data_IF_847710310337
#
_entry.id   IF_847710310337
#
_cell.length_a   1.000
_cell.length_b   1.000
_cell.length_c   1.000
_cell.angle_alpha   90.00
_cell.angle_beta   90.00
_cell.angle_gamma   90.00
#
_symmetry.space_group_name_H-M   'P 1'
#
loop_
_entity.id
_entity.type
_entity.pdbx_description
1 polymer ?
#
# COMPACT_ATOMS: atom_id res chain seq x y z
N UNK A 1 0.48 -6.81 -13.48
CA UNK A 1 0.42 -6.58 -12.17
C UNK A 1 -0.98 -6.34 -11.38
N UNK A 2 -1.35 -6.48 -10.57
CA UNK A 2 -2.76 -6.23 -10.01
C UNK A 2 -2.48 -4.38 -9.05
N UNK A 3 -3.45 -3.78 -9.04
CA UNK A 3 -3.06 -2.53 -8.32
C UNK A 3 -4.15 -2.07 -6.97
N UNK A 4 -3.11 -1.97 -6.14
CA UNK A 4 -4.12 -1.14 -4.48
C UNK A 4 -3.69 -0.32 -4.44
N UNK A 5 -4.37 0.54 -3.51
CA UNK A 5 -4.11 2.29 -3.07
C UNK A 5 -4.42 1.70 -1.53
N UNK A 6 -3.25 1.93 -0.61
CA UNK A 6 -3.47 1.81 0.87
C UNK A 6 -3.42 3.74 1.05
N UNK A 7 -4.44 3.40 1.83
CA UNK A 7 -4.59 4.59 2.86
C UNK A 7 -4.36 4.85 4.05
N UNK A 8 -3.35 5.67 4.47
CA UNK A 8 -3.18 6.00 5.44
C UNK A 8 -3.17 7.05 6.81
N UNK A 9 -3.05 7.26 7.80
CA UNK A 9 -3.40 8.73 8.68
C UNK A 9 -1.92 9.76 8.80
N UNK A 10 -0.84 8.68 8.63
CA UNK A 10 0.87 8.89 8.39
C UNK A 10 1.20 8.52 7.22
N UNK A 11 2.45 9.29 6.61
CA UNK A 11 2.96 8.95 5.43
C UNK A 11 4.05 7.95 5.95
N UNK A 12 3.82 6.76 4.80
CA UNK A 12 4.61 5.82 4.99
C UNK A 12 5.58 6.27 4.29
N UNK A 13 7.19 6.05 4.61
CA UNK A 13 8.26 6.29 4.23
C UNK A 13 9.35 5.63 3.70
N UNK A 14 10.40 5.60 3.02
CA UNK A 14 11.12 4.32 2.47
C UNK A 14 11.75 4.51 4.28
N UNK A 15 12.42 5.46 4.61
CA UNK A 15 13.46 4.79 5.58
C UNK A 15 12.55 4.34 6.71
N UNK A 16 11.27 4.11 6.64
CA UNK A 16 10.95 3.38 7.76
C UNK A 16 10.29 2.10 7.30
N UNK A 17 9.81 1.90 6.08
CA UNK A 17 9.58 0.86 5.14
C UNK A 17 10.07 -0.25 4.87
N UNK A 18 11.73 -0.06 4.55
CA UNK A 18 12.65 -0.30 4.02
C UNK A 18 13.25 -1.45 4.86
N UNK A 19 13.86 -1.47 6.14
CA UNK A 19 14.31 -1.83 6.73
C UNK A 19 13.27 -3.38 7.41
N UNK A 20 11.92 -3.05 7.48
CA UNK A 20 11.20 -3.85 7.64
C UNK A 20 10.88 -5.43 6.14
N UNK A 21 10.63 -4.42 4.92
CA UNK A 21 10.50 -5.43 3.67
C UNK A 21 11.57 -5.74 3.58
N UNK A 22 12.81 -5.18 3.92
CA UNK A 22 14.04 -6.25 3.51
C UNK A 22 14.31 -7.42 4.23
N UNK A 23 13.49 -7.46 5.95
CA UNK A 23 13.41 -8.37 6.85
C UNK A 23 12.33 -9.01 6.36
N UNK A 24 11.60 -9.22 5.84
CA UNK A 24 9.96 -10.31 5.92
C UNK A 24 10.32 -10.81 4.43
N UNK A 25 10.87 -10.03 3.29
CA UNK A 25 11.40 -10.41 1.97
C UNK A 25 12.85 -10.70 1.69
N UNK A 26 13.71 -11.23 2.99
CA UNK A 26 15.20 -11.33 2.62
C UNK A 26 15.65 -12.16 1.74
N UNK A 27 14.53 -12.99 0.98
CA UNK A 27 14.73 -13.82 -0.10
C UNK A 27 14.69 -13.66 -1.21
N UNK A 28 14.32 -11.79 -1.07
CA UNK A 28 14.07 -11.77 -2.47
C UNK A 28 15.40 -10.39 -2.38
N UNK A 29 15.60 -10.08 -3.75
CA UNK A 29 16.39 -9.10 -4.65
C UNK A 29 15.83 -7.52 -4.37
N UNK A 30 16.03 -7.00 -3.77
CA UNK A 30 15.35 -5.21 -3.14
C UNK A 30 16.33 -4.40 -4.02
N UNK A 31 15.28 -3.64 -4.82
CA UNK A 31 16.18 -2.15 -5.13
C UNK A 31 15.60 -1.05 -4.67
N UNK A 32 15.97 0.21 -5.29
CA UNK A 32 14.90 1.25 -5.20
C UNK A 32 15.60 2.00 -6.16
N UNK A 33 14.50 3.13 -7.17
CA UNK A 33 14.74 4.01 -7.88
C UNK A 33 15.21 5.28 -7.43
N UNK A 34 14.06 5.72 -6.41
CA UNK A 34 14.69 6.91 -5.42
C UNK A 34 14.08 6.46 -4.21
N UNK A 35 13.80 7.74 -3.66
CA UNK A 35 13.12 7.66 -1.90
C UNK A 35 12.08 7.50 -2.05
N UNK A 36 10.88 7.39 -3.25
CA UNK A 36 9.65 6.89 -2.91
C UNK A 36 9.21 5.77 -4.04
N UNK A 37 10.45 5.18 -4.61
CA UNK A 37 9.65 4.04 -4.98
C UNK A 37 10.40 2.82 -5.04
N UNK A 38 9.80 1.62 -4.28
CA UNK A 38 10.70 0.01 -3.91
C UNK A 38 10.06 -0.91 -5.06
N UNK A 39 11.48 -1.74 -5.05
CA UNK A 39 11.05 -2.82 -6.32
C UNK A 39 11.59 -4.20 -5.18
N UNK A 40 10.71 -5.28 -5.25
CA UNK A 40 10.93 -6.23 -4.91
C UNK A 40 10.86 -7.36 -5.61
N UNK A 41 11.19 -8.31 -6.48
CA UNK A 41 11.19 -9.22 -6.85
C UNK A 41 11.72 -10.43 -7.61
N UNK A 42 11.83 -11.38 -7.36
CA UNK A 42 12.13 -12.84 -7.70
C UNK A 42 11.58 -13.34 -9.40
N UNK A 43 12.44 -13.78 -10.12
CA UNK A 43 11.24 -13.94 -11.08
C UNK A 43 10.33 -13.56 -11.45
N UNK A 44 9.07 -14.32 -11.58
CA UNK A 44 7.74 -13.47 -11.56
C UNK A 44 6.50 -13.35 -10.62
N UNK A 45 7.83 -13.25 -9.21
CA UNK A 45 6.61 -12.54 -7.93
C UNK A 45 7.91 -11.73 -7.79
N UNK A 46 6.58 -10.97 -6.65
CA UNK A 46 7.02 -9.45 -6.25
C UNK A 46 5.97 -8.25 -6.51
N UNK A 47 6.57 -7.62 -5.90
CA UNK A 47 5.80 -5.95 -5.43
C UNK A 47 6.13 -4.87 -5.95
N UNK A 48 5.77 -3.78 -5.96
CA UNK A 48 6.12 -2.43 -5.78
C UNK A 48 5.49 -1.85 -5.21
N UNK A 49 6.07 -0.75 -4.46
CA UNK A 49 5.53 0.15 -3.32
C UNK A 49 6.12 1.58 -4.14
N UNK A 50 4.65 2.37 -4.14
CA UNK A 50 5.16 4.03 -4.53
C UNK A 50 4.79 4.83 -3.44
N UNK A 51 5.30 5.71 -3.39
CA UNK A 51 5.02 6.33 -1.75
C UNK A 51 4.27 7.96 -2.48
N UNK A 52 3.74 8.11 -1.93
CA UNK A 52 2.85 9.61 -2.05
C UNK A 52 3.39 10.16 -0.38
N UNK A 53 4.22 11.67 -0.73
CA UNK A 53 4.85 12.36 0.40
C UNK A 53 3.63 13.16 1.33
N UNK A 54 2.77 13.70 0.12
CA UNK A 54 2.16 14.51 0.85
C UNK A 54 0.26 14.37 1.45
N UNK A 55 0.08 14.96 1.69
CA UNK A 55 -1.33 14.45 2.41
C UNK A 55 -2.53 15.20 1.11
N UNK A 56 -3.28 13.96 0.62
CA UNK A 56 -4.42 14.03 -0.61
C UNK A 56 -5.53 15.05 0.05
N UNK A 57 -5.89 15.10 1.35
CA UNK A 57 -6.81 16.27 1.37
C UNK A 57 -6.53 17.54 2.01
N UNK A 58 -4.94 17.88 1.80
CA UNK A 58 -4.51 19.04 1.74
C UNK A 58 -4.42 19.66 0.14
N UNK A 59 -4.25 18.82 -0.63
CA UNK A 59 -4.16 18.97 -2.32
C UNK A 59 -5.51 19.24 -2.91
N UNK A 60 -5.98 20.46 -3.77
CA UNK A 60 -7.37 20.89 -4.05
C UNK A 60 -7.24 20.37 -5.61
N UNK A 61 -6.03 19.80 -6.01
CA UNK A 61 -6.14 19.27 -7.23
C UNK A 61 -6.41 17.94 -7.52
N UNK A 62 -6.41 17.21 -6.11
CA UNK A 62 -6.42 15.76 -6.24
C UNK A 62 -7.86 14.81 -6.64
N UNK A 63 -8.02 14.50 -7.66
CA UNK A 63 -9.00 13.83 -8.12
C UNK A 63 -9.80 12.15 -7.49
N UNK A 64 -9.23 12.21 -6.31
CA UNK A 64 -9.74 11.00 -5.32
C UNK A 64 -10.55 11.43 -4.33
N UNK A 65 -11.26 12.17 -4.50
CA UNK A 65 -12.48 12.81 -3.79
C UNK A 65 -13.61 11.52 -3.20
N UNK A 66 -14.03 11.14 -4.06
CA UNK A 66 -14.64 9.41 -3.48
C UNK A 66 -14.03 8.50 -2.84
N UNK A 67 -12.69 8.34 -2.66
CA UNK A 67 -11.77 7.60 -2.35
C UNK A 67 -11.41 8.13 -0.95
N UNK A 68 -11.45 9.58 -0.35
CA UNK A 68 -11.45 10.59 0.63
C UNK A 68 -12.66 10.08 1.45
N UNK A 69 -13.61 10.22 0.62
CA UNK A 69 -15.35 10.50 1.57
C UNK A 69 -15.37 9.40 2.40
N UNK A 70 -15.07 7.91 1.51
CA UNK A 70 -15.30 6.82 2.29
C UNK A 70 -14.20 6.41 3.55
N UNK A 71 -13.01 7.11 3.81
CA UNK A 71 -12.00 7.44 4.80
C UNK A 71 -12.36 8.25 5.79
N UNK A 72 -12.92 7.79 7.55
CA UNK A 72 -13.00 8.61 8.28
C UNK A 72 -11.38 9.16 8.49
N UNK A 73 -10.91 9.20 8.13
CA UNK A 73 -9.63 9.42 8.35
C UNK A 73 -9.10 11.29 8.71
N UNK A 74 -8.42 11.74 9.28
CA UNK A 74 -8.60 13.61 9.63
C UNK A 74 -7.21 13.61 8.00
N UNK A 75 -6.38 12.77 7.89
CA UNK A 75 -5.44 12.77 6.87
C UNK A 75 -5.49 11.55 6.21
N UNK A 76 -5.09 11.53 4.88
CA UNK A 76 -5.00 11.14 3.69
C UNK A 76 -3.61 10.36 3.31
N UNK A 77 -2.81 9.78 3.38
CA UNK A 77 -1.49 9.81 2.91
C UNK A 77 -1.49 8.42 1.69
N UNK A 78 -1.61 8.24 0.20
CA UNK A 78 -1.93 7.30 -0.69
C UNK A 78 -0.54 6.44 -0.90
N UNK A 79 -0.36 4.55 -1.06
CA UNK A 79 0.55 4.46 -1.20
C UNK A 79 0.51 3.21 -2.23
N UNK A 80 0.61 3.62 -3.40
CA UNK A 80 0.02 2.64 -4.57
C UNK A 80 1.04 0.72 -4.08
N UNK A 81 0.51 -0.18 -4.30
CA UNK A 81 1.07 -1.29 -4.02
C UNK A 81 0.94 -1.97 -5.69
N UNK A 82 1.71 -2.25 -6.47
CA UNK A 82 1.88 -3.18 -7.62
C UNK A 82 1.87 -4.57 -6.98
N UNK A 83 1.00 -5.99 -7.23
CA UNK A 83 1.39 -7.14 -7.23
C UNK A 83 1.33 -8.08 -7.77
N UNK A 84 2.22 -9.32 -8.15
CA UNK A 84 1.96 -10.35 -8.52
C UNK A 84 1.00 -11.41 -8.12
N UNK A 85 0.77 -11.51 -6.69
CA UNK A 85 -0.34 -12.37 -6.05
C UNK A 85 -0.77 -11.85 -4.71
N UNK A 86 -1.82 -12.30 -4.94
CA UNK A 86 -2.76 -11.96 -3.48
C UNK A 86 -1.83 -12.34 -1.89
N UNK A 87 -1.72 -13.30 -2.09
CA UNK A 87 -1.05 -13.76 -0.70
C UNK A 87 0.49 -12.87 -0.73
N UNK A 88 1.61 -12.38 -2.32
CA UNK A 88 2.08 -11.43 -1.65
C UNK A 88 1.77 -10.01 -1.21
N UNK A 89 0.16 -9.30 -1.69
CA UNK A 89 -0.57 -8.40 -1.19
C UNK A 89 -0.30 -8.31 0.44
N UNK A 90 -1.10 -9.46 0.45
CA UNK A 90 -1.62 -9.91 2.08
C UNK A 90 -0.01 -9.73 2.91
N UNK A 91 0.93 -10.20 2.49
CA UNK A 91 1.76 -10.11 3.01
C UNK A 91 2.35 -8.38 3.71
N UNK A 92 2.43 -7.87 2.47
CA UNK A 92 3.09 -6.67 2.59
C UNK A 92 1.73 -5.41 3.25
N UNK A 93 0.45 -6.11 3.13
CA UNK A 93 -0.68 -5.29 3.82
C UNK A 93 -0.33 -5.85 5.81
N UNK A 94 -0.34 -7.07 5.74
CA UNK A 94 -0.08 -7.67 7.28
C UNK A 94 1.60 -6.65 7.89
N UNK A 95 2.18 -6.69 6.84
CA UNK A 95 3.67 -5.99 7.75
C UNK A 95 3.28 -4.46 8.37
N UNK A 96 2.77 -3.56 7.02
CA UNK A 96 2.16 -2.48 7.06
C UNK A 96 1.03 -2.15 8.69
N UNK A 97 0.28 -2.94 8.55
CA UNK A 97 -0.93 -2.87 9.51
C UNK A 97 0.04 -3.23 11.07
N UNK A 98 1.20 -3.62 11.30
CA UNK A 98 1.61 -4.14 12.30
C UNK A 98 2.18 -2.72 13.05
N UNK A 99 2.91 -2.36 12.07
CA UNK A 99 3.42 -1.01 12.32
C UNK A 99 2.79 0.07 12.15
N UNK A 100 1.72 0.55 11.40
CA UNK A 100 1.50 1.67 11.21
C UNK A 100 -0.14 1.62 12.00
N UNK A 101 -0.87 0.38 12.22
CA UNK A 101 -2.59 0.60 12.24
C UNK A 101 -2.71 0.37 11.52
N UNK A 102 -4.42 0.41 11.90
CA UNK A 102 -5.52 0.64 10.84
C UNK A 102 -5.12 0.87 9.92
N UNK A 103 -5.88 0.83 8.45
CA UNK A 103 -5.57 1.84 7.72
C UNK A 103 -6.89 1.11 6.39
N UNK A 104 -6.94 1.84 5.54
CA UNK A 104 -7.90 1.47 4.41
C UNK A 104 -7.25 1.07 3.20
N UNK A 105 -7.73 0.08 2.20
CA UNK A 105 -7.38 -0.72 1.49
C UNK A 105 -8.69 -0.64 0.02
N UNK A 106 -7.93 0.12 -1.07
CA UNK A 106 -8.97 0.34 -2.29
C UNK A 106 -8.28 -0.62 -3.43
N UNK A 107 -9.58 -1.20 -4.47
CA UNK A 107 -8.91 -1.86 -4.99
C UNK A 107 -9.96 -1.58 -6.40
N UNK A 108 -9.43 -0.76 -7.77
CA UNK A 108 -10.04 -0.31 -8.75
C UNK A 108 -10.21 -1.48 -9.78
N UNK A 109 -9.57 -2.81 -9.33
CA UNK A 109 -9.52 -3.84 -10.26
C UNK A 109 -10.61 -5.02 -9.85
N UNK A 110 -11.34 -5.25 -8.85
CA UNK A 110 -12.07 -5.96 -8.57
C UNK A 110 -13.53 -5.32 -8.00
N UNK A 111 -14.16 -4.88 -8.83
CA UNK A 111 -15.33 -4.47 -8.63
C UNK A 111 -15.38 -3.37 -7.30
N UNK A 112 -14.46 -2.54 -7.35
CA UNK A 112 -14.11 -1.07 -6.31
C UNK A 112 -13.74 -1.57 -5.21
N UNK A 113 -13.35 -2.60 -4.70
CA UNK A 113 -13.27 -3.30 -3.28
C UNK A 113 -13.20 -2.09 -2.65
N UNK A 114 -13.53 -1.76 -1.49
CA UNK A 114 -12.86 -0.86 -0.30
C UNK A 114 -12.88 -1.61 1.10
N UNK A 115 -12.42 -1.03 1.78
CA UNK A 115 -12.50 -1.28 3.63
C UNK A 115 -11.31 -1.40 3.72
N UNK A 116 -11.45 -2.06 5.61
CA UNK A 116 -10.24 -1.64 5.94
C UNK A 116 -9.14 -2.61 5.61
N UNK A 117 -7.87 -2.45 6.42
CA UNK A 117 -6.52 -3.11 5.80
C UNK A 117 -7.02 -4.69 6.46
N UNK A 118 -7.45 -4.77 7.51
CA UNK A 118 -7.97 -6.07 8.43
C UNK A 118 -9.01 -6.86 7.49
N UNK A 119 -10.13 -6.61 7.37
CA UNK A 119 -10.70 -7.02 6.36
C UNK A 119 -10.35 -7.18 4.78
N UNK A 120 -9.24 -6.91 4.45
CA UNK A 120 -8.59 -6.95 3.47
C UNK A 120 -7.93 -8.40 3.73
N UNK A 121 -7.68 -8.53 4.77
CA UNK A 121 -6.54 -9.86 5.01
C UNK A 121 -7.67 -10.93 5.29
N UNK A 122 -8.88 -10.98 6.15
CA UNK A 122 -10.21 -11.77 6.29
C UNK A 122 -10.82 -12.16 5.20
N UNK A 123 -10.96 -11.43 4.04
CA UNK A 123 -12.03 -11.82 3.62
C UNK A 123 -11.75 -11.23 1.48
N UNK A 124 -10.10 -10.47 1.50
CA UNK A 124 -10.27 -10.65 0.31
C UNK A 124 -9.45 -11.78 -0.91
N UNK A 125 -10.17 -12.23 -1.68
CA UNK A 125 -9.76 -13.27 -2.23
C UNK A 125 -9.26 -13.07 -3.85
N UNK A 126 -9.26 -11.95 -4.33
CA UNK A 126 -8.72 -11.53 -5.28
C UNK A 126 -9.89 -10.94 -6.71
#
# INVERSE_FOLDING_TARGET
MKDLIIITDKPITYDTIAPLIKKEFKNYPFWNDDSNLIYVKKKMSGFELEFTPNDILSDPECSMDETVDRCPNKNAYLTNLNYTSVPIAKRIISLIINNYGNMWIQSDEDDDWFGTAQDFLDNYSG
#
